data_IF_731650123609
#
_entry.id   IF_731650123609
#
_cell.length_a   1.000
_cell.length_b   1.000
_cell.length_c   1.000
_cell.angle_alpha   90.00
_cell.angle_beta   90.00
_cell.angle_gamma   90.00
#
_symmetry.space_group_name_H-M   'P 1'
#
loop_
_entity.id
_entity.type
_entity.pdbx_description
1 polymer ?
#
# COMPACT_ATOMS: atom_id res chain seq x y z
N UNK A 1 -4.18 37.00 -4.48
CA UNK A 1 -3.31 36.57 -3.01
C UNK A 1 -3.79 34.94 -2.39
N UNK A 2 -3.86 33.83 -2.92
CA UNK A 2 -4.20 32.85 -2.52
C UNK A 2 -3.50 31.35 -3.74
N UNK A 3 -2.35 31.02 -2.87
CA UNK A 3 -1.71 29.60 -3.26
C UNK A 3 -1.28 29.40 -1.65
N UNK A 4 -2.00 28.89 -0.94
CA UNK A 4 -2.21 27.88 -0.11
C UNK A 4 -1.99 26.67 -0.66
N UNK A 5 -0.49 25.85 -0.85
CA UNK A 5 -0.01 25.11 -1.15
C UNK A 5 -0.63 23.79 0.00
N UNK A 6 -1.91 23.26 -0.03
CA UNK A 6 -2.27 22.27 0.76
C UNK A 6 -1.11 20.88 0.66
N UNK A 7 -0.30 20.94 0.82
CA UNK A 7 0.62 19.67 1.17
C UNK A 7 -0.01 18.64 1.61
N UNK A 8 -0.04 17.68 0.92
CA UNK A 8 -0.57 16.34 0.78
C UNK A 8 -0.07 15.41 1.47
N UNK A 9 0.07 15.27 2.36
CA UNK A 9 1.14 14.16 3.20
C UNK A 9 1.32 12.52 2.77
N UNK A 10 2.46 12.26 2.02
CA UNK A 10 2.11 11.19 1.04
C UNK A 10 3.31 10.12 2.04
N UNK A 11 2.49 8.70 2.28
CA UNK A 11 3.43 8.19 2.95
C UNK A 11 3.71 6.85 2.11
N UNK A 12 4.89 5.86 2.05
CA UNK A 12 5.32 5.21 1.91
C UNK A 12 5.69 3.85 2.69
N UNK A 13 4.88 2.80 2.41
CA UNK A 13 5.00 1.30 3.51
C UNK A 13 5.48 0.41 2.53
N UNK A 14 6.41 0.00 2.87
CA UNK A 14 6.89 -1.46 2.27
C UNK A 14 6.60 -2.57 3.14
N UNK A 15 6.40 -4.24 3.67
CA UNK A 15 5.90 -4.81 4.09
C UNK A 15 6.10 -6.35 3.37
N UNK A 16 6.43 -7.10 3.95
CA UNK A 16 6.94 -8.62 4.07
C UNK A 16 5.66 -9.33 4.04
N UNK A 17 4.76 -9.71 2.87
CA UNK A 17 3.43 -10.29 3.20
C UNK A 17 3.25 -11.78 2.42
N UNK A 18 2.78 -12.68 2.74
CA UNK A 18 2.74 -13.94 2.27
C UNK A 18 2.33 -14.61 1.26
N UNK A 19 2.57 -14.89 0.30
CA UNK A 19 2.58 -15.37 -1.20
C UNK A 19 1.09 -16.34 -1.18
N UNK A 20 -0.16 -15.70 -0.54
CA UNK A 20 -1.34 -16.53 -0.73
C UNK A 20 -2.53 -16.06 -1.47
N UNK A 21 -3.77 -16.59 -2.22
CA UNK A 21 -4.46 -16.48 -2.85
C UNK A 21 -5.50 -15.01 -2.21
N UNK A 22 -5.53 -13.98 -2.70
CA UNK A 22 -6.24 -12.60 -1.96
C UNK A 22 -5.68 -11.85 -1.09
N UNK A 23 -4.21 -12.07 -1.12
CA UNK A 23 -3.39 -11.06 -0.49
C UNK A 23 -3.44 -9.81 -0.32
N UNK A 24 -3.58 -9.34 -1.84
CA UNK A 24 -3.35 -7.89 -2.98
C UNK A 24 -5.37 -7.03 -2.28
N UNK A 25 -5.93 -8.04 -2.26
CA UNK A 25 -7.76 -7.56 -2.38
C UNK A 25 -7.60 -7.74 -0.61
N UNK A 26 -7.29 -8.08 0.25
CA UNK A 26 -7.09 -7.89 1.84
C UNK A 26 -6.50 -6.56 2.44
N UNK A 27 -5.02 -6.61 1.22
CA UNK A 27 -4.31 -5.41 1.93
C UNK A 27 -5.19 -4.01 1.48
N UNK A 28 -5.26 -3.78 0.14
CA UNK A 28 -6.57 -2.54 -0.75
C UNK A 28 -7.51 -2.54 0.24
N UNK A 29 -8.44 -3.96 0.35
CA UNK A 29 -9.50 -3.47 1.61
C UNK A 29 -8.94 -3.23 2.96
N UNK A 30 -7.80 -3.47 3.50
CA UNK A 30 -7.38 -2.74 4.80
C UNK A 30 -6.93 -1.10 4.94
N UNK A 31 -7.19 -0.68 3.59
CA UNK A 31 -6.73 0.45 3.78
C UNK A 31 -7.72 1.32 3.72
N UNK A 32 -9.06 1.04 2.36
CA UNK A 32 -10.12 1.18 2.35
C UNK A 32 -10.96 1.44 3.83
N UNK A 33 -10.83 0.30 4.39
CA UNK A 33 -11.93 0.14 5.66
C UNK A 33 -11.06 1.30 6.90
N UNK A 34 -10.17 1.63 6.62
CA UNK A 34 -9.41 2.77 7.51
C UNK A 34 -9.77 4.38 6.84
N UNK A 35 -10.57 4.68 5.38
CA UNK A 35 -10.46 5.56 4.84
C UNK A 35 -9.39 6.09 4.60
N UNK A 36 -8.34 5.57 4.24
CA UNK A 36 -7.20 5.64 3.27
C UNK A 36 -7.09 5.88 1.93
N UNK A 37 -6.60 6.80 1.00
CA UNK A 37 -6.64 6.66 0.12
C UNK A 37 -4.68 5.97 -0.15
N UNK A 38 -4.80 5.12 -1.62
CA UNK A 38 -3.79 4.76 -2.09
C UNK A 38 -3.42 5.53 -3.41
N UNK A 39 -2.06 6.01 -3.28
CA UNK A 39 -1.91 6.73 -4.74
C UNK A 39 -1.45 5.80 -5.21
N UNK A 40 -0.55 4.90 -4.83
CA UNK A 40 0.07 3.26 -5.31
C UNK A 40 0.80 2.07 -4.53
N UNK A 41 0.25 1.19 -5.21
CA UNK A 41 0.20 -0.46 -4.88
C UNK A 41 1.02 -0.94 -6.07
N UNK A 42 2.32 -1.51 -5.48
CA UNK A 42 3.24 -2.49 -5.92
C UNK A 42 3.58 -3.76 -5.39
N UNK A 43 3.34 -5.35 -6.23
CA UNK A 43 3.73 -6.47 -5.13
C UNK A 43 4.82 -7.18 -6.80
N UNK A 44 5.84 -7.52 -5.53
CA UNK A 44 6.70 -8.52 -6.04
C UNK A 44 7.26 -9.22 -5.52
N UNK A 45 7.81 -10.87 -6.77
CA UNK A 45 8.23 -11.82 -5.40
C UNK A 45 9.78 -11.23 -4.34
N UNK A 46 9.82 -11.88 -3.30
CA UNK A 46 11.10 -11.36 -2.25
C UNK A 46 11.85 -12.64 -2.52
N UNK A 47 12.97 -11.72 -1.75
CA UNK A 47 14.39 -13.33 -1.37
C UNK A 47 13.90 -14.03 -0.53
N UNK A 48 13.03 -13.97 0.01
CA UNK A 48 12.23 -15.01 0.86
C UNK A 48 11.32 -16.00 0.45
N UNK A 49 11.45 -17.15 0.08
CA UNK A 49 10.48 -17.87 -0.53
C UNK A 49 9.35 -18.01 0.15
N UNK A 50 7.86 -18.07 -0.64
CA UNK A 50 6.89 -17.97 0.16
C UNK A 50 6.14 -16.56 0.61
N UNK A 51 6.99 -15.80 0.32
CA UNK A 51 6.62 -14.15 0.57
C UNK A 51 6.89 -13.39 -0.67
N UNK A 52 5.77 -12.59 -0.55
CA UNK A 52 6.05 -11.41 -1.68
C UNK A 52 6.40 -9.98 -1.00
N UNK A 53 7.13 -8.91 -1.54
CA UNK A 53 7.12 -7.62 -0.85
C UNK A 53 6.94 -6.46 -1.51
#
# INVERSE_FOLDING_TARGET
MASSDNASFQRTISALVQDRPGVLARIAGLFRRRGFNIASLAVGRSEQPGFLE
#
